data_IF_794814567493
#
_entry.id   IF_794814567493
#
_cell.length_a   1.000
_cell.length_b   1.000
_cell.length_c   1.000
_cell.angle_alpha   90.00
_cell.angle_beta   90.00
_cell.angle_gamma   90.00
#
_symmetry.space_group_name_H-M   'P 1'
#
loop_
_entity.id
_entity.type
_entity.pdbx_description
1 polymer ?
#
# COMPACT_ATOMS: atom_id res chain seq x y z
N UNK A 1 0.86 7.23 0.93
CA UNK A 1 1.55 5.58 0.68
C UNK A 1 1.53 5.28 2.06
N UNK A 2 3.10 5.85 3.04
CA UNK A 2 3.46 5.19 4.05
C UNK A 2 2.32 5.21 5.41
N UNK A 3 1.59 6.04 5.41
CA UNK A 3 0.41 5.87 6.75
C UNK A 3 -0.53 5.06 6.63
N UNK A 4 -1.03 4.38 5.14
CA UNK A 4 -1.73 2.84 5.39
C UNK A 4 -1.29 1.91 5.41
N UNK A 5 0.14 1.89 5.22
CA UNK A 5 0.96 0.29 5.44
C UNK A 5 0.93 0.62 6.81
N UNK A 6 0.98 1.53 7.73
CA UNK A 6 1.30 1.75 8.97
C UNK A 6 -0.08 1.36 9.66
N UNK A 7 -0.92 1.80 8.95
CA UNK A 7 -2.57 1.26 9.59
C UNK A 7 -2.59 0.01 9.14
N UNK A 8 -1.75 -0.93 8.12
CA UNK A 8 -2.10 -2.46 7.97
C UNK A 8 -1.14 -2.69 9.26
N UNK A 9 -0.14 -2.60 9.24
CA UNK A 9 1.02 -3.22 10.08
C UNK A 9 0.07 -3.48 11.48
N UNK A 10 -0.22 -1.90 11.99
CA UNK A 10 -0.95 -1.75 13.41
C UNK A 10 -2.25 -3.21 13.41
N UNK A 11 -3.14 -2.58 12.79
CA UNK A 11 -4.34 -3.73 12.87
C UNK A 11 -3.95 -5.26 12.51
N UNK A 12 -2.96 -5.49 11.96
CA UNK A 12 -2.58 -7.25 11.94
C UNK A 12 -1.63 -7.49 13.32
N UNK A 13 -0.99 -6.58 13.76
CA UNK A 13 -0.07 -6.68 15.18
C UNK A 13 -1.43 -6.60 16.35
N UNK A 14 -3.10 -5.92 16.29
CA UNK A 14 -3.66 -5.83 17.39
C UNK A 14 -4.69 -7.33 17.02
N UNK A 15 -4.61 -7.85 15.49
CA UNK A 15 -5.03 -9.08 15.37
C UNK A 15 -4.15 -10.65 16.28
N UNK A 16 -2.89 -10.08 16.03
CA UNK A 16 -2.37 -10.90 16.57
C UNK A 16 -2.48 -10.99 17.92
N UNK A 17 -2.28 -9.98 18.48
CA UNK A 17 -2.63 -10.14 20.04
C UNK A 17 -3.57 -10.58 20.46
N UNK A 18 -4.97 -10.23 20.07
CA UNK A 18 -6.20 -10.79 20.24
C UNK A 18 -6.90 -12.70 20.07
N UNK A 19 -5.47 -12.77 18.92
CA UNK A 19 -5.53 -14.25 18.94
C UNK A 19 -4.24 -14.85 20.03
N UNK A 20 -3.56 -14.02 20.30
CA UNK A 20 -2.61 -14.73 21.51
C UNK A 20 -3.69 -14.91 22.91
N UNK A 21 -4.54 -13.77 23.18
CA UNK A 21 -4.46 -13.48 24.40
C UNK A 21 -5.42 -14.69 24.27
N UNK A 22 -6.80 -14.84 23.42
CA UNK A 22 -7.85 -16.01 22.77
C UNK A 22 -7.30 -17.47 23.35
N UNK A 23 -5.81 -17.52 22.57
CA UNK A 23 -5.34 -19.02 22.72
C UNK A 23 -4.66 -19.22 24.32
N UNK A 24 -4.54 -18.33 24.78
CA UNK A 24 -3.90 -18.13 26.19
C UNK A 24 -5.40 -18.35 27.32
N UNK A 25 -6.38 -17.74 27.23
CA UNK A 25 -7.63 -17.79 27.61
C UNK A 25 -8.35 -19.44 27.56
N UNK A 26 -8.24 -19.70 26.62
CA UNK A 26 -9.05 -20.90 25.83
C UNK A 26 -7.32 -22.16 26.93
N UNK A 27 -6.24 -21.94 26.87
CA UNK A 27 -5.66 -22.77 27.67
C UNK A 27 -5.54 -22.53 29.39
N UNK A 28 -5.76 -21.33 29.79
CA UNK A 28 -6.00 -21.40 31.20
C UNK A 28 -6.96 -21.54 31.87
N UNK A 29 -8.54 -21.67 30.65
CA UNK A 29 -9.92 -22.40 30.95
C UNK A 29 -9.04 -24.53 31.22
N UNK A 30 -8.69 -24.67 30.37
CA UNK A 30 -8.16 -26.11 30.02
C UNK A 30 -7.16 -26.30 31.61
N UNK A 31 -6.64 -25.65 32.17
CA UNK A 31 -5.61 -26.17 33.36
C UNK A 31 -6.68 -25.81 34.36
N UNK A 32 -7.79 -24.89 34.47
CA UNK A 32 -8.83 -24.97 36.16
C UNK A 32 -10.12 -25.68 35.91
N UNK A 33 -9.65 -26.50 34.37
CA UNK A 33 -10.97 -27.39 34.44
C UNK A 33 -12.18 -26.72 34.06
N UNK A 34 -12.32 -25.68 34.33
CA UNK A 34 -13.77 -24.70 33.52
C UNK A 34 -14.06 -24.74 32.32
N UNK A 35 -15.65 -24.82 32.15
CA UNK A 35 -16.17 -24.44 30.91
C UNK A 35 -15.82 -23.61 30.15
N UNK A 36 -15.41 -24.02 29.43
CA UNK A 36 -15.20 -23.07 28.13
C UNK A 36 -16.75 -22.41 27.92
N UNK A 37 -17.14 -21.81 28.17
CA UNK A 37 -18.80 -21.01 27.98
C UNK A 37 -18.70 -19.89 27.03
N UNK A 38 -18.13 -18.16 27.15
CA UNK A 38 -18.18 -17.66 26.27
C UNK A 38 -16.12 -16.81 26.06
N UNK A 39 -16.52 -16.19 25.20
CA UNK A 39 -14.51 -15.63 24.72
C UNK A 39 -14.97 -13.98 25.61
N UNK A 40 -13.98 -13.88 26.15
CA UNK A 40 -14.18 -12.13 26.74
C UNK A 40 -14.98 -11.08 25.80
N UNK A 41 -15.64 -10.28 26.11
CA UNK A 41 -16.09 -9.95 25.30
C UNK A 41 -14.75 -8.14 24.80
N UNK A 42 -14.05 -8.10 25.56
CA UNK A 42 -12.99 -7.50 25.12
C UNK A 42 -11.79 -7.74 24.12
N UNK A 43 -11.95 -9.55 24.37
CA UNK A 43 -11.25 -9.95 23.01
C UNK A 43 -12.40 -9.90 21.85
N UNK A 44 -12.97 -9.93 21.92
CA UNK A 44 -13.92 -10.43 20.71
C UNK A 44 -14.29 -8.71 19.90
N UNK A 45 -14.55 -7.94 20.96
CA UNK A 45 -14.19 -6.23 20.63
C UNK A 45 -12.97 -5.80 20.04
N UNK A 46 -11.71 -6.51 20.43
CA UNK A 46 -10.30 -5.93 19.51
C UNK A 46 -10.33 -6.68 18.52
N UNK A 47 -10.69 -8.08 18.12
CA UNK A 47 -10.77 -8.66 16.92
C UNK A 47 -11.58 -8.04 15.99
N UNK A 48 -12.76 -7.59 16.18
CA UNK A 48 -13.61 -6.95 15.35
C UNK A 48 -12.61 -5.70 14.95
N UNK A 49 -12.27 -4.72 16.06
CA UNK A 49 -11.48 -3.50 15.61
C UNK A 49 -10.47 -3.72 14.64
N UNK A 50 -9.61 -4.59 15.45
CA UNK A 50 -8.21 -4.93 14.73
C UNK A 50 -8.81 -5.49 12.83
N UNK A 51 -9.74 -6.40 12.69
CA UNK A 51 -10.17 -6.85 11.07
C UNK A 51 -10.52 -5.28 10.43
N UNK A 52 -11.42 -4.62 10.88
CA UNK A 52 -11.78 -3.22 10.46
C UNK A 52 -10.85 -2.28 10.21
N UNK A 53 -9.60 -2.31 11.17
CA UNK A 53 -8.67 -1.23 10.58
C UNK A 53 -8.04 -1.70 9.45
N UNK A 54 -7.69 -3.40 9.59
CA UNK A 54 -6.69 -3.88 8.64
C UNK A 54 -7.52 -4.23 7.01
N UNK A 55 -8.96 -3.72 7.09
CA UNK A 55 -9.71 -4.09 5.79
C UNK A 55 -9.74 -2.66 5.14
N UNK A 56 -9.82 -1.64 6.10
CA UNK A 56 -9.37 -0.05 5.61
C UNK A 56 -8.03 0.04 5.39
N UNK A 57 -6.92 -0.44 5.74
CA UNK A 57 -5.90 -0.10 5.33
C UNK A 57 -5.47 -1.05 4.07
N UNK A 58 -5.92 -2.06 3.87
CA UNK A 58 -5.41 -2.49 2.76
C UNK A 58 -5.95 -2.33 1.25
N UNK A 59 -7.68 -1.36 1.74
CA UNK A 59 -7.88 -0.86 0.45
C UNK A 59 -7.61 -0.08 -0.36
N UNK A 60 -6.89 0.99 1.13
CA UNK A 60 -6.44 2.00 0.43
C UNK A 60 -4.31 2.09 -0.09
N UNK A 61 -4.44 1.02 0.39
CA UNK A 61 -3.11 0.33 0.08
C UNK A 61 -3.34 -0.61 -1.79
N UNK A 62 -4.10 -0.78 -1.71
CA UNK A 62 -4.63 -1.36 -3.26
C UNK A 62 -4.48 -0.52 -4.52
N UNK A 63 -4.09 1.04 -4.12
CA UNK A 63 -4.27 2.15 -4.67
C UNK A 63 -5.03 2.37 -5.46
N UNK A 64 -5.48 3.75 -6.33
CA UNK A 64 -6.65 4.55 -6.92
C UNK A 64 -7.60 3.55 -8.08
N UNK A 65 -8.48 3.94 -8.61
CA UNK A 65 -8.30 3.11 -10.22
C UNK A 65 -7.51 4.28 -10.99
N UNK A 66 -7.05 3.74 -12.25
CA UNK A 66 -7.43 4.36 -13.30
C UNK A 66 -8.63 4.74 -14.17
N UNK A 67 -8.54 5.19 -14.82
CA UNK A 67 -9.66 5.61 -15.65
C UNK A 67 -9.44 4.95 -16.81
N UNK A 68 -10.53 3.88 -17.20
CA UNK A 68 -10.71 3.09 -18.62
C UNK A 68 -10.01 3.74 -19.72
N UNK A 69 -10.44 5.09 -19.85
CA UNK A 69 -10.86 5.38 -21.08
C UNK A 69 -9.36 6.28 -21.86
N UNK A 70 -8.79 5.50 -22.15
CA UNK A 70 -7.57 5.69 -23.33
C UNK A 70 -7.05 7.45 -23.68
N UNK A 71 -8.35 8.04 -24.26
CA UNK A 71 -8.65 9.27 -24.35
C UNK A 71 -8.28 10.41 -23.00
N UNK A 72 -8.82 9.95 -21.95
CA UNK A 72 -8.20 10.71 -20.59
C UNK A 72 -7.21 10.60 -20.48
N UNK A 73 -6.12 9.72 -20.67
CA UNK A 73 -4.76 9.91 -20.51
C UNK A 73 -3.80 10.43 -21.84
N UNK A 74 -4.19 10.57 -22.90
CA UNK A 74 -3.89 11.49 -24.33
C UNK A 74 -4.05 12.62 -24.20
N UNK A 75 -5.05 13.50 -23.33
CA UNK A 75 -5.16 14.58 -23.10
C UNK A 75 -3.93 14.90 -22.59
N UNK A 76 -3.78 14.67 -21.77
CA UNK A 76 -2.50 14.61 -21.15
C UNK A 76 -1.18 15.08 -21.61
N UNK A 77 -1.09 13.98 -22.97
CA UNK A 77 0.23 14.43 -23.62
C UNK A 77 0.29 15.42 -24.84
N UNK A 78 1.29 15.93 -24.72
CA UNK A 78 1.39 17.35 -25.76
C UNK A 78 1.95 16.62 -27.28
N UNK A 79 1.94 17.29 -28.15
CA UNK A 79 2.18 17.00 -29.42
C UNK A 79 3.96 16.91 -29.47
N UNK A 80 4.59 17.68 -28.89
CA UNK A 80 6.16 17.74 -28.47
C UNK A 80 6.49 16.34 -27.77
N UNK A 81 5.83 15.78 -27.17
CA UNK A 81 6.12 14.49 -26.67
C UNK A 81 5.74 13.22 -27.26
N UNK A 82 4.59 13.84 -28.28
CA UNK A 82 4.22 12.28 -29.43
C UNK A 82 5.44 12.73 -30.70
N UNK A 83 5.94 13.84 -31.10
CA UNK A 83 6.63 14.21 -32.04
C UNK A 83 8.22 13.85 -31.90
N UNK A 84 8.54 13.74 -30.41
CA UNK A 84 9.93 13.25 -30.06
C UNK A 84 10.21 12.00 -30.37
N UNK A 85 10.40 11.08 -31.34
CA UNK A 85 10.43 9.42 -31.64
C UNK A 85 11.69 9.02 -31.46
N UNK A 86 12.00 8.90 -30.03
CA UNK A 86 13.38 7.98 -28.99
C UNK A 86 14.58 7.27 -29.94
N UNK A 87 13.76 6.30 -30.56
CA UNK A 87 14.62 5.30 -31.45
C UNK A 87 15.15 6.09 -33.24
N UNK A 88 14.98 7.10 -33.17
CA UNK A 88 14.97 8.18 -34.43
C UNK A 88 15.96 8.90 -34.10
N UNK A 89 16.56 9.44 -33.09
CA UNK A 89 17.12 10.61 -32.84
C UNK A 89 18.14 11.22 -33.34
N UNK A 90 18.36 12.04 -34.22
CA UNK A 90 20.05 12.53 -34.81
C UNK A 90 20.53 13.05 -33.99
N UNK A 91 21.30 13.24 -33.44
CA UNK A 91 22.16 14.10 -32.52
C UNK A 91 23.24 14.75 -32.97
N UNK A 92 23.18 14.97 -34.63
CA UNK A 92 23.38 16.47 -35.44
C UNK A 92 22.49 17.46 -35.44
N UNK A 93 22.62 18.29 -34.50
CA UNK A 93 21.80 19.41 -34.37
C UNK A 93 22.34 20.72 -33.76
N UNK A 94 21.65 21.61 -34.26
CA UNK A 94 22.37 23.20 -33.61
C UNK A 94 22.78 23.31 -31.60
N UNK A 95 21.92 22.53 -31.06
CA UNK A 95 22.64 22.13 -29.62
C UNK A 95 24.00 21.70 -29.74
N UNK A 96 24.48 20.68 -30.59
CA UNK A 96 25.75 20.30 -30.49
C UNK A 96 26.74 21.77 -30.49
N UNK A 97 26.61 22.68 -30.87
CA UNK A 97 27.75 24.30 -30.54
C UNK A 97 27.23 25.09 -30.29
N UNK A 98 25.71 24.89 -29.13
CA UNK A 98 25.48 25.98 -28.72
C UNK A 98 25.50 25.34 -27.00
N UNK A 99 25.65 24.02 -26.91
CA UNK A 99 25.83 23.74 -25.63
C UNK A 99 26.92 22.15 -25.27
N UNK A 100 28.45 22.97 -25.88
CA UNK A 100 29.03 22.61 -25.48
C UNK A 100 29.54 21.40 -24.21
N UNK A 101 29.93 20.38 -24.18
CA UNK A 101 30.01 19.45 -22.77
C UNK A 101 31.65 20.45 -22.48
N UNK A 102 31.27 20.94 -21.28
CA UNK A 102 32.48 21.41 -20.36
C UNK A 102 33.26 20.06 -20.08
N UNK A 103 33.88 19.44 -20.20
CA UNK A 103 35.25 18.45 -19.35
C UNK A 103 35.81 19.56 -18.61
N UNK A 104 35.53 19.10 -17.31
CA UNK A 104 36.19 19.25 -16.13
C UNK A 104 37.19 18.26 -16.06
N UNK A 105 38.71 18.72 -16.54
CA UNK A 105 39.68 18.26 -15.77
C UNK A 105 39.60 18.30 -14.46
#
# INVERSE_FOLDING_TARGET
MAVHKLCVLFGLIALAHAAYSAAQHRTYLRLTEQEFTILPHDIFLQCILGLLVTCYGVVHVSGSFKEIKASAEQDTKTWEMLGNRQGFNMFHHRGKALFPRRNFA
#
